data_IF_491516253674
#
_entry.id   IF_491516253674
#
_cell.length_a   1.000
_cell.length_b   1.000
_cell.length_c   1.000
_cell.angle_alpha   90.00
_cell.angle_beta   90.00
_cell.angle_gamma   90.00
#
_symmetry.space_group_name_H-M   'P 1'
#
loop_
_entity.id
_entity.type
_entity.pdbx_description
1 polymer ?
#
# COMPACT_ATOMS: atom_id res chain seq x y z
N UNK A 1 -69.12 8.84 -19.16
CA UNK A 1 -67.96 9.75 -19.73
C UNK A 1 -66.69 9.99 -18.88
N UNK A 2 -66.97 10.04 -17.11
CA UNK A 2 -65.77 10.12 -15.85
C UNK A 2 -65.31 9.15 -16.07
N UNK A 3 -65.57 7.54 -16.01
CA UNK A 3 -64.80 6.80 -16.44
C UNK A 3 -63.09 6.91 -17.06
N UNK A 4 -63.33 7.17 -18.45
CA UNK A 4 -62.50 7.08 -19.52
C UNK A 4 -61.55 8.28 -18.80
N UNK A 5 -61.79 9.11 -18.49
CA UNK A 5 -60.77 10.42 -18.14
C UNK A 5 -60.00 9.81 -16.39
N UNK A 6 -60.47 9.45 -16.22
CA UNK A 6 -59.69 8.55 -14.70
C UNK A 6 -58.63 7.78 -15.30
N UNK A 7 -59.11 6.18 -16.20
CA UNK A 7 -58.75 5.43 -16.86
C UNK A 7 -57.08 5.79 -17.51
N UNK A 8 -57.63 7.06 -18.30
CA UNK A 8 -56.24 7.94 -19.37
C UNK A 8 -55.40 8.44 -18.20
N UNK A 9 -55.62 8.83 -16.83
CA UNK A 9 -55.20 9.77 -16.40
C UNK A 9 -54.34 8.48 -15.59
N UNK A 10 -54.75 7.93 -15.21
CA UNK A 10 -53.88 6.63 -14.09
C UNK A 10 -53.02 6.15 -14.76
N UNK A 11 -53.20 5.66 -16.60
CA UNK A 11 -52.13 4.88 -17.46
C UNK A 11 -51.16 6.21 -17.54
N UNK A 12 -51.74 7.73 -17.77
CA UNK A 12 -50.13 8.43 -18.19
C UNK A 12 -49.63 8.51 -16.67
N UNK A 13 -49.92 8.26 -15.67
CA UNK A 13 -49.12 8.76 -14.31
C UNK A 13 -48.16 7.35 -14.11
N UNK A 14 -48.71 6.24 -14.77
CA UNK A 14 -47.75 4.90 -14.69
C UNK A 14 -46.95 5.28 -15.64
N UNK A 15 -47.05 5.45 -17.06
CA UNK A 15 -46.32 5.75 -18.06
C UNK A 15 -45.22 6.98 -17.75
N UNK A 16 -45.40 8.02 -16.98
CA UNK A 16 -44.59 8.95 -16.43
C UNK A 16 -43.57 8.17 -15.38
N UNK A 17 -44.07 7.31 -14.37
CA UNK A 17 -43.16 6.89 -13.25
C UNK A 17 -41.79 6.08 -14.06
N UNK A 18 -43.13 5.01 -14.80
CA UNK A 18 -41.58 4.09 -15.76
C UNK A 18 -40.64 4.80 -16.67
N UNK A 19 -41.09 5.33 -17.50
CA UNK A 19 -39.81 6.78 -17.63
C UNK A 19 -39.12 7.54 -16.69
N UNK A 20 -39.67 8.09 -15.97
CA UNK A 20 -38.43 8.13 -14.75
C UNK A 20 -37.57 7.83 -13.85
N UNK A 21 -38.41 6.28 -13.50
CA UNK A 21 -37.54 5.44 -13.24
C UNK A 21 -36.51 4.66 -14.09
N UNK A 22 -36.99 4.97 -15.26
CA UNK A 22 -35.90 4.47 -16.43
C UNK A 22 -34.54 5.27 -16.68
N UNK A 23 -35.07 6.82 -16.64
CA UNK A 23 -34.09 7.99 -16.79
C UNK A 23 -33.19 8.11 -15.33
N UNK A 24 -33.99 7.74 -14.45
CA UNK A 24 -33.22 7.48 -13.27
C UNK A 24 -31.93 6.58 -12.87
N UNK A 25 -32.22 5.33 -14.01
CA UNK A 25 -31.08 4.10 -14.00
C UNK A 25 -29.94 4.57 -14.67
N UNK A 26 -30.18 5.48 -15.59
CA UNK A 26 -29.19 6.29 -16.56
C UNK A 26 -28.18 6.94 -16.25
N UNK A 27 -28.30 8.32 -15.06
CA UNK A 27 -27.85 9.42 -14.52
C UNK A 27 -26.92 8.96 -13.37
N UNK A 28 -26.26 7.43 -12.87
CA UNK A 28 -25.48 6.97 -11.92
C UNK A 28 -24.24 7.93 -12.17
N UNK A 29 -24.14 9.55 -11.95
CA UNK A 29 -22.96 9.59 -11.93
C UNK A 29 -22.45 9.32 -10.19
N UNK A 30 -21.32 8.24 -10.53
CA UNK A 30 -20.52 8.08 -9.34
C UNK A 30 -20.07 9.55 -8.63
N UNK A 31 -20.86 9.49 -7.51
CA UNK A 31 -20.59 10.35 -6.51
C UNK A 31 -19.34 9.81 -5.72
N UNK A 32 -18.05 10.82 -6.25
CA UNK A 32 -16.98 10.87 -5.77
C UNK A 32 -17.37 11.91 -4.37
N UNK A 33 -16.93 10.63 -3.12
CA UNK A 33 -17.25 11.87 -2.20
C UNK A 33 -16.03 12.47 -2.14
N UNK A 34 -14.75 12.16 -2.74
CA UNK A 34 -13.62 12.52 -2.62
C UNK A 34 -13.85 14.19 -3.48
N UNK A 35 -13.52 14.80 -2.80
CA UNK A 35 -13.68 16.16 -3.56
C UNK A 35 -11.91 16.13 -3.44
N UNK A 36 -10.62 15.78 -4.13
CA UNK A 36 -9.53 15.91 -4.20
C UNK A 36 -8.95 17.06 -4.75
N UNK A 37 -8.63 18.20 -4.15
CA UNK A 37 -8.10 19.22 -4.64
C UNK A 37 -6.91 19.09 -5.92
N UNK A 38 -7.31 20.24 -6.84
CA UNK A 38 -6.48 20.04 -8.09
C UNK A 38 -5.10 20.69 -7.60
N UNK A 39 -4.16 18.91 -7.82
CA UNK A 39 -2.92 19.78 -8.00
C UNK A 39 -1.84 19.05 -8.70
N UNK A 40 -0.66 19.61 -8.81
CA UNK A 40 0.37 19.41 -9.72
C UNK A 40 0.97 18.09 -9.41
N UNK A 41 1.51 17.25 -10.55
CA UNK A 41 2.60 16.11 -9.95
C UNK A 41 3.41 16.47 -8.77
N UNK A 42 3.77 18.19 -9.10
CA UNK A 42 5.00 18.06 -8.36
C UNK A 42 4.55 18.47 -6.94
N UNK A 43 3.33 19.07 -6.80
CA UNK A 43 2.37 19.37 -5.43
C UNK A 43 2.55 17.55 -4.57
N UNK A 44 1.86 17.61 -5.57
CA UNK A 44 1.48 15.54 -4.91
C UNK A 44 2.81 15.06 -4.99
N UNK A 45 3.57 15.20 -5.32
CA UNK A 45 5.40 14.62 -4.98
C UNK A 45 5.92 15.45 -3.64
N UNK A 46 5.91 16.97 -3.57
CA UNK A 46 6.78 17.09 -2.34
C UNK A 46 5.56 17.08 -1.27
N UNK A 47 3.90 16.48 -0.73
CA UNK A 47 3.57 16.07 0.31
C UNK A 47 3.10 14.60 0.26
N UNK A 48 3.99 13.79 -0.45
CA UNK A 48 4.69 12.41 -0.32
C UNK A 48 5.65 12.35 0.41
N UNK A 49 5.45 11.36 1.36
CA UNK A 49 6.88 11.16 2.02
C UNK A 49 7.64 10.32 1.42
N UNK A 50 7.16 9.06 0.68
CA UNK A 50 7.79 8.12 0.21
C UNK A 50 7.03 7.92 -1.09
N UNK A 51 7.71 7.80 -3.00
CA UNK A 51 7.44 7.82 -4.03
C UNK A 51 8.06 6.83 -4.44
N UNK A 52 7.59 5.71 -4.93
CA UNK A 52 7.98 4.35 -5.39
C UNK A 52 7.60 3.74 -6.76
N UNK A 53 8.43 3.46 -7.72
CA UNK A 53 7.24 2.25 -8.52
C UNK A 53 7.37 1.01 -8.26
N UNK A 54 6.54 0.15 -8.36
CA UNK A 54 6.12 -1.36 -7.68
C UNK A 54 5.29 -1.66 -8.32
N UNK A 55 5.79 -3.22 -8.33
CA UNK A 55 4.40 -4.29 -8.98
C UNK A 55 4.04 -5.15 -7.66
N UNK A 56 2.21 -4.72 -8.10
CA UNK A 56 1.36 -5.21 -6.46
C UNK A 56 1.22 -6.70 -6.52
N UNK A 57 2.03 -7.60 -5.40
CA UNK A 57 2.69 -9.18 -5.24
C UNK A 57 1.17 -9.64 -4.63
N UNK A 58 0.42 -8.89 -3.44
CA UNK A 58 -0.83 -9.61 -2.94
C UNK A 58 -1.19 -8.29 -2.55
N UNK A 59 -2.44 -8.65 -2.24
CA UNK A 59 -3.47 -7.50 -1.57
C UNK A 59 -4.30 -8.36 -0.23
N UNK A 60 -3.80 -7.72 0.83
CA UNK A 60 -4.58 -8.38 1.89
C UNK A 60 -5.81 -7.72 2.53
N UNK A 61 -6.64 -8.28 2.87
CA UNK A 61 -7.86 -7.75 3.14
C UNK A 61 -7.87 -7.40 4.89
N UNK A 62 -8.69 -6.17 5.26
CA UNK A 62 -8.89 -5.65 6.50
C UNK A 62 -8.53 -6.96 7.66
N UNK A 63 -7.72 -6.63 8.52
CA UNK A 63 -6.91 -7.32 9.72
C UNK A 63 -8.63 -8.08 10.42
N UNK A 64 -9.52 -6.84 11.08
CA UNK A 64 -10.63 -6.54 11.94
C UNK A 64 -11.60 -6.86 11.40
N UNK A 65 -12.59 -7.49 12.15
CA UNK A 65 -14.36 -7.37 12.19
C UNK A 65 -14.91 -8.47 11.71
N UNK A 66 -16.27 -8.74 12.45
CA UNK A 66 -17.68 -9.38 12.49
C UNK A 66 -17.95 -8.45 10.90
N UNK A 67 -18.03 -7.64 10.64
CA UNK A 67 -18.58 -6.73 9.55
C UNK A 67 -17.65 -5.52 8.88
N UNK A 68 -17.70 -5.73 7.69
CA UNK A 68 -16.60 -5.31 7.26
C UNK A 68 -17.35 -3.98 6.25
N UNK A 69 -16.36 -2.91 6.13
CA UNK A 69 -16.89 -1.82 5.67
C UNK A 69 -16.39 -1.37 4.23
N UNK A 70 -16.51 -0.30 3.59
CA UNK A 70 -15.43 0.02 2.55
C UNK A 70 -14.41 1.05 3.17
N UNK A 71 -14.56 1.57 4.52
CA UNK A 71 -13.47 2.89 4.76
C UNK A 71 -12.24 1.72 5.59
N UNK A 72 -12.97 0.55 5.41
CA UNK A 72 -11.87 -0.41 6.41
C UNK A 72 -10.37 -1.05 5.54
N UNK A 73 -9.15 -0.34 6.20
CA UNK A 73 -7.76 -0.20 5.50
C UNK A 73 -7.60 -1.82 5.00
N UNK A 74 -7.24 -1.13 3.45
CA UNK A 74 -6.62 -3.05 2.67
C UNK A 74 -5.04 -2.45 2.89
N UNK A 75 -4.43 -3.92 3.10
CA UNK A 75 -3.07 -3.87 3.34
C UNK A 75 -2.14 -4.19 1.64
N UNK A 76 -1.78 -3.71 0.74
CA UNK A 76 -0.91 -3.65 -0.44
C UNK A 76 0.91 -4.28 -0.55
N UNK A 77 0.95 -5.04 -0.39
CA UNK A 77 2.12 -5.55 -0.94
C UNK A 77 3.20 -5.23 -2.20
N UNK A 78 4.01 -4.34 -2.52
CA UNK A 78 4.86 -4.31 -3.64
C UNK A 78 6.55 -4.83 -3.53
N UNK A 79 6.49 -5.45 -4.68
CA UNK A 79 7.73 -5.76 -5.10
C UNK A 79 8.21 -4.13 -5.95
N UNK A 80 9.16 -3.94 -4.98
CA UNK A 80 9.65 -2.17 -5.55
C UNK A 80 10.45 -1.97 -6.20
N UNK A 81 10.75 -1.43 -7.63
CA UNK A 81 11.67 -1.67 -8.62
C UNK A 81 12.81 -0.77 -8.58
N UNK A 82 12.31 0.88 -7.99
CA UNK A 82 12.72 2.28 -8.21
C UNK A 82 12.09 2.65 -6.62
N UNK A 83 12.90 3.47 -6.20
CA UNK A 83 12.78 4.97 -5.01
C UNK A 83 13.21 6.36 -5.94
N UNK A 84 11.96 7.11 -5.81
CA UNK A 84 12.23 8.14 -6.51
C UNK A 84 12.41 9.66 -5.09
N UNK A 85 11.87 9.10 -4.05
CA UNK A 85 11.56 9.70 -2.90
C UNK A 85 11.19 8.88 -1.57
N UNK A 86 11.95 9.52 -0.83
CA UNK A 86 12.05 8.86 0.30
C UNK A 86 12.85 7.28 0.40
N UNK A 87 12.15 6.49 1.88
CA UNK A 87 12.69 5.07 1.70
C UNK A 87 11.65 4.09 1.30
N UNK A 88 12.14 2.92 0.92
CA UNK A 88 11.01 1.53 1.17
C UNK A 88 12.17 0.75 0.60
N UNK A 89 11.81 -0.56 1.28
CA UNK A 89 12.44 -2.07 0.61
C UNK A 89 12.23 -2.50 -0.21
N UNK A 90 12.77 -3.66 -0.78
CA UNK A 90 12.29 -4.40 -1.87
C UNK A 90 11.16 -4.74 -1.62
N UNK A 91 10.64 -5.39 -0.47
CA UNK A 91 9.48 -5.62 -0.82
C UNK A 91 8.84 -4.54 0.76
N UNK A 92 7.54 -3.78 -0.16
CA UNK A 92 6.91 -2.69 0.88
C UNK A 92 5.72 -2.45 0.77
N UNK A 93 4.94 -2.13 1.91
CA UNK A 93 3.46 -2.27 2.52
C UNK A 93 3.00 -0.64 2.55
N UNK A 94 2.31 -0.73 1.49
CA UNK A 94 1.23 0.48 1.55
C UNK A 94 -0.28 0.13 1.95
N UNK A 95 -0.51 0.57 2.98
CA UNK A 95 -1.91 0.98 3.14
C UNK A 95 -3.04 2.20 2.25
N UNK A 96 -4.10 1.34 1.74
CA UNK A 96 -5.59 2.37 1.43
C UNK A 96 -6.82 1.97 1.62
N UNK A 97 -7.68 2.18 1.63
CA UNK A 97 -9.33 2.36 1.73
C UNK A 97 -9.74 1.05 0.81
N UNK A 98 -10.48 0.15 1.26
CA UNK A 98 -10.90 -0.78 0.64
C UNK A 98 -11.74 -0.18 -1.14
N UNK A 99 -12.60 0.47 -0.86
CA UNK A 99 -13.24 1.55 -2.03
C UNK A 99 -12.63 2.96 -2.32
N UNK A 100 -12.98 3.19 -3.55
CA UNK A 100 -13.25 4.42 -4.23
C UNK A 100 -14.31 5.69 -3.26
N UNK A 101 -15.29 5.13 -3.23
CA UNK A 101 -15.90 5.95 -2.57
C UNK A 101 -15.55 5.70 -0.75
N UNK A 102 -14.42 5.35 -0.38
CA UNK A 102 -13.83 6.02 0.96
C UNK A 102 -12.62 6.22 0.73
N UNK A 103 -12.43 6.98 -0.58
CA UNK A 103 -10.90 7.17 -0.92
C UNK A 103 -10.09 6.77 -1.20
N UNK A 104 -10.28 5.16 -1.40
CA UNK A 104 -9.39 3.90 -1.53
C UNK A 104 -9.09 3.80 -3.15
N UNK A 105 -7.70 3.33 -3.27
CA UNK A 105 -7.24 3.45 -4.44
C UNK A 105 -7.03 1.80 -5.18
N UNK A 106 -7.90 1.93 -5.63
CA UNK A 106 -7.90 0.30 -6.68
C UNK A 106 -6.09 -0.20 -6.93
N UNK A 107 -6.06 -1.25 -6.33
CA UNK A 107 -5.24 -1.84 -6.93
C UNK A 107 -5.07 -3.28 -7.60
N UNK A 108 -4.38 -3.49 -8.34
CA UNK A 108 -4.41 -4.74 -9.36
C UNK A 108 -3.05 -5.99 -8.89
N UNK A 109 -3.15 -7.12 -8.32
CA UNK A 109 -2.32 -8.13 -8.70
C UNK A 109 -1.54 -8.12 -9.81
N UNK A 110 -0.29 -7.98 -10.05
CA UNK A 110 0.59 -8.06 -10.70
C UNK A 110 0.93 -7.04 -11.65
N UNK A 111 0.20 -6.03 -11.42
CA UNK A 111 0.31 -4.28 -12.10
C UNK A 111 1.43 -3.73 -11.59
N UNK A 112 2.11 -3.00 -11.85
CA UNK A 112 3.07 -1.94 -12.13
C UNK A 112 2.16 -0.51 -11.81
N UNK A 113 2.91 0.12 -10.91
CA UNK A 113 2.32 1.20 -10.15
C UNK A 113 3.87 2.24 -9.87
N UNK A 114 3.48 3.49 -10.66
CA UNK A 114 4.34 4.43 -9.17
C UNK A 114 2.97 4.87 -8.14
N UNK A 115 3.71 4.86 -6.53
CA UNK A 115 2.91 4.82 -5.57
C UNK A 115 3.42 6.36 -4.62
N UNK A 116 2.56 7.33 -5.27
CA UNK A 116 2.78 8.32 -3.90
C UNK A 116 1.93 8.01 -2.39
N UNK A 117 2.85 8.01 -1.35
CA UNK A 117 2.63 7.44 -0.37
C UNK A 117 3.02 8.51 0.93
N UNK A 118 1.95 9.03 1.81
CA UNK A 118 2.45 9.48 2.62
C UNK A 118 2.14 8.43 4.33
N UNK A 119 3.31 8.75 4.87
CA UNK A 119 3.54 8.58 6.58
C UNK A 119 2.94 9.34 7.56
N UNK A 120 1.63 8.20 7.99
CA UNK A 120 0.99 8.70 9.55
C UNK A 120 1.28 7.58 10.46
N UNK A 121 1.98 8.25 11.74
CA UNK A 121 2.28 7.18 12.44
C UNK A 121 3.33 6.11 11.94
N UNK A 122 3.19 4.90 12.45
CA UNK A 122 3.46 3.57 11.68
C UNK A 122 3.08 3.20 10.57
N UNK A 123 1.88 3.96 10.31
CA UNK A 123 1.12 3.30 8.97
C UNK A 123 1.71 4.36 7.78
N UNK A 124 2.20 3.44 6.25
CA UNK A 124 2.27 3.86 5.06
C UNK A 124 1.22 3.62 4.34
N UNK A 125 0.71 5.11 3.81
CA UNK A 125 -0.88 5.10 3.39
C UNK A 125 -0.88 6.08 1.67
N UNK A 126 -1.53 5.33 0.91
CA UNK A 126 -2.11 6.47 -0.44
C UNK A 126 -3.71 6.35 -0.56
N UNK A 127 -4.02 7.42 -1.26
CA UNK A 127 -5.05 6.96 -1.31
C UNK A 127 -5.46 7.99 -2.91
N UNK A 128 -7.32 8.48 -3.53
CA UNK A 128 -7.04 8.24 -4.75
C UNK A 128 -6.50 9.96 -5.01
N UNK A 129 -6.32 10.71 -4.11
CA UNK A 129 -5.58 12.07 -4.26
C UNK A 129 -4.50 12.22 -4.02
N UNK A 130 -3.77 11.47 -3.78
CA UNK A 130 -2.14 11.08 -3.26
C UNK A 130 -1.40 11.61 -4.75
N UNK A 131 -1.66 11.01 -6.07
CA UNK A 131 -0.70 10.69 -7.40
C UNK A 131 -0.38 9.44 -7.59
N UNK A 132 -0.96 8.58 -7.02
CA UNK A 132 -0.92 7.35 -7.42
C UNK A 132 -1.14 6.84 -8.92
N UNK A 133 -0.29 6.10 -9.50
CA UNK A 133 -0.85 6.15 -10.76
C UNK A 133 -0.55 4.73 -11.30
N UNK A 134 -1.01 3.83 -12.36
CA UNK A 134 -0.87 3.18 -13.14
C UNK A 134 0.39 2.92 -14.16
N UNK A 135 1.01 2.39 -13.84
CA UNK A 135 2.28 1.95 -14.85
C UNK A 135 3.91 2.74 -14.28
N UNK A 136 4.59 3.22 -15.29
CA UNK A 136 5.71 4.17 -14.91
C UNK A 136 4.98 5.48 -15.03
N UNK A 137 5.69 6.23 -14.37
CA UNK A 137 5.79 7.85 -14.59
C UNK A 137 7.38 8.28 -15.08
N UNK A 138 7.41 9.46 -15.88
CA UNK A 138 8.67 10.19 -16.34
C UNK A 138 9.26 11.19 -15.08
N UNK A 139 9.93 10.40 -13.93
CA UNK A 139 10.06 11.24 -12.80
C UNK A 139 10.39 12.81 -12.94
N UNK A 140 10.87 13.47 -13.85
CA UNK A 140 11.38 15.18 -14.25
C UNK A 140 10.14 15.32 -14.77
N UNK A 141 8.89 14.41 -14.73
CA UNK A 141 7.39 15.25 -15.25
C UNK A 141 7.06 15.99 -13.96
N UNK A 142 7.16 15.47 -12.98
CA UNK A 142 6.74 15.33 -11.52
C UNK A 142 7.56 16.22 -10.25
N UNK A 143 8.63 16.64 -11.18
CA UNK A 143 10.14 17.39 -10.46
C UNK A 143 10.83 16.41 -9.74
N UNK A 144 10.56 15.07 -9.64
CA UNK A 144 11.62 13.69 -9.12
C UNK A 144 12.79 13.50 -9.58
N UNK A 145 13.44 13.37 -8.74
CA UNK A 145 14.99 12.88 -9.20
C UNK A 145 14.87 11.17 -9.86
N UNK A 146 16.06 11.04 -10.90
CA UNK A 146 15.89 9.76 -11.07
C UNK A 146 16.35 8.78 -9.59
N UNK A 147 14.99 7.82 -10.05
CA UNK A 147 14.87 6.83 -9.72
C UNK A 147 16.54 5.89 -8.71
N UNK A 148 16.70 5.70 -7.61
CA UNK A 148 17.75 4.92 -6.99
C UNK A 148 16.65 3.27 -6.35
N UNK A 149 18.07 2.15 -6.35
CA UNK A 149 17.34 1.11 -5.92
C UNK A 149 16.85 1.32 -4.73
N UNK A 150 16.28 -0.08 -3.89
CA UNK A 150 15.78 -0.05 -2.58
C UNK A 150 16.79 -0.33 -1.36
N UNK A 151 16.48 -0.15 -0.28
CA UNK A 151 17.50 -0.50 0.63
C UNK A 151 17.16 -1.93 0.94
N UNK A 152 18.43 -2.79 0.96
CA UNK A 152 18.07 -4.23 0.69
C UNK A 152 17.77 -4.53 2.22
N UNK A 153 17.08 -5.50 2.64
CA UNK A 153 17.04 -5.95 3.67
C UNK A 153 18.46 -6.84 4.15
N UNK A 154 18.65 -6.65 5.46
CA UNK A 154 20.20 -7.75 5.36
C UNK A 154 19.79 -9.21 4.96
N UNK A 155 20.43 -9.80 4.03
CA UNK A 155 19.84 -10.90 3.84
C UNK A 155 20.40 -11.92 5.28
N UNK A 156 19.19 -13.17 5.34
CA UNK A 156 19.42 -13.93 6.55
C UNK A 156 20.37 -14.52 6.73
N UNK A 157 21.53 -14.54 5.81
CA UNK A 157 23.24 -15.32 6.04
C UNK A 157 23.85 -13.95 6.96
N UNK A 158 23.67 -13.58 6.84
CA UNK A 158 24.55 -11.98 7.56
C UNK A 158 24.19 -12.33 8.99
N UNK A 159 22.49 -12.40 9.47
CA UNK A 159 22.28 -12.76 10.83
C UNK A 159 22.85 -14.15 11.24
N UNK A 160 23.20 -15.12 10.41
CA UNK A 160 23.48 -16.55 10.72
C UNK A 160 25.11 -16.27 10.91
N UNK A 161 25.89 -16.07 10.07
CA UNK A 161 27.23 -15.52 10.29
C UNK A 161 27.26 -14.84 12.02
N UNK A 162 26.86 -13.78 11.90
CA UNK A 162 26.90 -13.00 13.09
C UNK A 162 26.75 -14.08 14.07
N UNK A 163 25.68 -14.84 14.39
CA UNK A 163 25.42 -15.93 15.16
C UNK A 163 26.61 -17.13 15.78
N UNK A 164 26.95 -17.67 14.38
CA UNK A 164 28.06 -18.48 14.21
C UNK A 164 29.23 -17.80 14.56
N UNK A 165 29.93 -16.91 14.08
CA UNK A 165 30.70 -15.88 15.14
C UNK A 165 30.56 -15.68 16.48
N UNK A 166 29.60 -15.24 16.89
CA UNK A 166 29.26 -15.35 18.18
C UNK A 166 29.67 -16.69 19.10
N UNK A 167 28.80 -17.91 18.69
CA UNK A 167 29.04 -19.41 19.06
C UNK A 167 30.33 -19.49 19.44
N UNK A 168 31.28 -19.06 17.85
CA UNK A 168 32.69 -19.39 17.79
C UNK A 168 33.45 -19.19 18.92
N UNK A 169 33.40 -17.53 18.89
CA UNK A 169 33.90 -16.97 20.08
C UNK A 169 34.16 -17.20 21.56
N UNK A 170 32.31 -17.52 21.85
CA UNK A 170 32.38 -17.76 23.07
C UNK A 170 33.13 -19.75 23.73
N UNK A 171 32.75 -20.59 22.58
CA UNK A 171 33.60 -21.20 22.50
C UNK A 171 34.94 -21.50 22.65
N UNK A 172 35.58 -20.46 21.95
CA UNK A 172 36.91 -20.38 21.94
C UNK A 172 37.72 -20.14 23.24
N UNK A 173 36.56 -18.86 24.04
CA UNK A 173 37.03 -18.33 25.22
C UNK A 173 37.11 -19.35 26.14
N UNK A 174 36.17 -20.69 26.24
CA UNK A 174 35.69 -21.69 26.91
C UNK A 174 36.47 -22.37 27.15
N UNK A 175 37.07 -22.85 26.17
CA UNK A 175 38.35 -23.85 25.70
C UNK A 175 39.77 -23.46 26.37
N UNK A 176 40.12 -21.94 25.75
CA UNK A 176 41.28 -21.57 26.32
C UNK A 176 40.75 -21.09 28.07
N UNK A 177 39.87 -20.72 28.41
CA UNK A 177 40.21 -20.64 30.31
C UNK A 177 40.07 -21.99 30.62
N UNK A 178 39.44 -23.29 29.88
CA UNK A 178 39.81 -24.67 30.56
C UNK A 178 41.23 -25.29 30.16
N UNK A 179 41.90 -24.92 29.11
CA UNK A 179 43.50 -25.21 29.09
C UNK A 179 44.25 -24.09 29.83
N UNK A 180 43.88 -23.20 30.05
CA UNK A 180 44.88 -22.46 31.36
C UNK A 180 44.83 -22.74 32.53
N UNK A 181 43.51 -22.98 32.68
CA UNK A 181 43.36 -24.16 34.33
C UNK A 181 44.16 -25.49 34.68
N UNK A 182 44.07 -25.88 33.47
CA UNK A 182 44.62 -27.44 33.13
C UNK A 182 46.71 -27.02 33.14
N UNK A 183 47.34 -25.91 32.76
CA UNK A 183 48.58 -26.03 32.77
C UNK A 183 49.07 -25.33 33.98
N UNK A 184 48.14 -24.99 34.76
CA UNK A 184 48.51 -24.07 36.09
C UNK A 184 48.62 -25.32 37.22
N UNK A 185 47.90 -26.79 37.05
CA UNK A 185 48.06 -27.78 37.79
C UNK A 185 48.75 -28.90 37.76
N UNK A 186 50.01 -28.66 36.88
CA UNK A 186 51.12 -29.73 37.00
C UNK A 186 52.40 -29.23 37.48
N UNK A 187 52.69 -29.97 38.34
CA UNK A 187 53.94 -29.88 39.11
C UNK A 187 55.50 -29.61 38.63
N UNK A 188 55.58 -28.74 38.55
CA UNK A 188 57.25 -28.44 38.45
C UNK A 188 57.95 -29.51 38.58
N UNK A 189 58.47 -30.53 38.31
CA UNK A 189 59.85 -31.69 38.65
C UNK A 189 60.76 -30.90 38.70
#
# INVERSE_FOLDING_TARGET
MVRGAIVTNVVRLLAFAVLAGALSLGLGSRVDACSCVQQSGAQQAARADVVFRGTVTVIEPPITGLVISSADPISIRFAVDAVYKGMATRTFWVSTERSDASCGFEFLVGRQYTVFARVSGDRVQTDICSGTLRGGLDPASVALPAGHATREDPPSTALIAIILVALGTTAAAALGAAYRGRKTSVPSS
#
